data_IF_149177585558
#
_entry.id   IF_149177585558
#
_cell.length_a   1.000
_cell.length_b   1.000
_cell.length_c   1.000
_cell.angle_alpha   90.00
_cell.angle_beta   90.00
_cell.angle_gamma   90.00
#
_symmetry.space_group_name_H-M   'P 1'
#
loop_
_entity.id
_entity.type
_entity.pdbx_description
1 polymer ?
#
# COMPACT_ATOMS: atom_id res chain seq x y z
N UNK A 1 30.41 0.89 9.41
CA UNK A 1 29.68 2.00 9.11
C UNK A 1 28.27 1.54 9.66
N UNK A 2 28.19 2.36 11.03
CA UNK A 2 26.45 2.14 11.16
C UNK A 2 25.34 2.28 10.56
N UNK A 3 24.55 1.20 9.83
CA UNK A 3 23.45 2.14 8.80
C UNK A 3 22.30 2.68 9.71
N UNK A 4 22.46 3.64 10.44
CA UNK A 4 21.40 4.20 10.85
C UNK A 4 20.69 4.94 10.05
N UNK A 5 19.69 5.04 9.57
CA UNK A 5 18.46 5.74 8.69
C UNK A 5 18.01 7.05 9.56
N UNK A 6 17.99 8.37 9.34
CA UNK A 6 16.86 9.35 9.89
C UNK A 6 15.93 8.83 9.73
N UNK A 7 14.89 8.03 8.74
CA UNK A 7 13.91 7.98 8.59
C UNK A 7 13.27 7.19 9.95
N UNK A 8 14.43 6.47 10.46
CA UNK A 8 13.63 5.67 11.87
C UNK A 8 14.52 6.59 13.42
N UNK A 9 14.69 7.47 13.22
CA UNK A 9 15.42 8.12 14.18
C UNK A 9 14.15 9.53 15.08
N UNK A 10 14.00 8.66 15.91
CA UNK A 10 13.20 9.24 17.24
C UNK A 10 11.67 8.72 17.27
N UNK A 11 11.75 7.50 16.59
CA UNK A 11 10.65 6.72 16.89
C UNK A 11 10.71 5.74 18.21
N UNK A 12 10.00 5.99 18.96
CA UNK A 12 9.80 5.91 20.26
C UNK A 12 9.67 3.90 20.27
N UNK A 13 9.94 3.16 20.94
CA UNK A 13 10.27 1.82 21.22
C UNK A 13 8.77 1.10 21.18
N UNK A 14 7.87 2.16 21.89
CA UNK A 14 6.15 1.73 22.34
C UNK A 14 6.24 2.03 21.02
N UNK A 15 6.18 2.70 19.75
CA UNK A 15 5.47 2.97 18.09
C UNK A 15 5.53 1.46 17.85
N UNK A 16 6.76 0.57 17.94
CA UNK A 16 6.90 -0.70 17.27
C UNK A 16 6.44 -1.88 17.99
N UNK A 17 6.32 -1.62 19.05
CA UNK A 17 5.04 -2.23 19.41
C UNK A 17 3.68 -2.68 19.59
N UNK A 18 3.19 -1.05 19.92
CA UNK A 18 2.16 -1.05 18.91
C UNK A 18 1.72 -1.63 17.59
N UNK A 19 2.68 -1.43 17.15
CA UNK A 19 2.73 -1.74 15.47
C UNK A 19 2.30 -3.23 15.67
N UNK A 20 3.11 -3.60 15.81
CA UNK A 20 3.32 -5.37 16.20
C UNK A 20 1.95 -6.18 16.82
N UNK A 21 1.87 -5.30 18.20
CA UNK A 21 0.35 -6.08 18.74
C UNK A 21 -0.76 -5.89 17.38
N UNK A 22 -1.16 -4.58 16.86
CA UNK A 22 -2.22 -4.36 16.06
C UNK A 22 -2.12 -5.04 15.23
N UNK A 23 -0.77 -5.35 14.61
CA UNK A 23 -0.41 -6.06 13.27
C UNK A 23 -1.22 -7.63 13.60
N UNK A 24 -0.17 -8.52 14.76
CA UNK A 24 -0.81 -9.69 15.17
C UNK A 24 -2.28 -9.76 15.69
N UNK A 25 -2.90 -8.85 16.06
CA UNK A 25 -4.72 -8.82 16.24
C UNK A 25 -5.26 -8.96 15.27
N UNK A 26 -5.03 -8.06 14.13
CA UNK A 26 -5.32 -8.28 12.51
C UNK A 26 -5.10 -9.44 12.29
N UNK A 27 -3.97 -9.73 11.98
CA UNK A 27 -3.80 -11.87 11.30
C UNK A 27 -4.44 -12.69 12.27
N UNK A 28 -5.02 -12.74 13.38
CA UNK A 28 -5.47 -13.24 14.48
C UNK A 28 -7.03 -13.13 14.26
N UNK A 29 -7.79 -11.85 14.33
CA UNK A 29 -8.83 -11.99 13.23
C UNK A 29 -9.38 -12.26 12.18
N UNK A 30 -8.16 -12.12 10.91
CA UNK A 30 -8.43 -12.97 9.79
C UNK A 30 -8.18 -14.36 10.23
N UNK A 31 -7.60 -15.21 10.80
CA UNK A 31 -7.17 -16.10 11.21
C UNK A 31 -8.63 -17.15 11.90
N UNK A 32 -9.88 -16.06 12.68
CA UNK A 32 -10.60 -16.40 13.22
C UNK A 32 -11.67 -16.18 11.92
N UNK A 33 -11.78 -15.30 11.24
CA UNK A 33 -12.62 -15.40 10.08
C UNK A 33 -12.68 -16.27 8.80
N UNK A 34 -11.28 -16.42 8.80
CA UNK A 34 -10.97 -17.75 7.73
C UNK A 34 -11.29 -18.97 8.57
N UNK A 35 -11.54 -19.42 9.85
CA UNK A 35 -11.71 -20.58 9.91
C UNK A 35 -13.33 -21.50 10.42
N UNK A 36 -13.83 -19.89 10.57
CA UNK A 36 -15.00 -20.04 10.73
C UNK A 36 -15.99 -20.19 9.43
N UNK A 37 -15.46 -19.90 8.32
CA UNK A 37 -16.29 -19.02 6.81
C UNK A 37 -14.96 -20.12 6.00
N UNK A 38 -14.34 -21.28 6.15
CA UNK A 38 -13.55 -21.31 5.02
C UNK A 38 -14.12 -22.65 4.29
N UNK A 39 -15.05 -23.02 4.56
CA UNK A 39 -15.94 -23.64 3.49
C UNK A 39 -17.63 -23.73 3.17
N UNK A 40 -17.74 -22.19 3.56
CA UNK A 40 -19.26 -21.33 3.59
C UNK A 40 -18.85 -20.85 2.05
N UNK A 41 -20.04 -20.50 1.12
CA UNK A 41 -20.26 -19.83 -0.26
C UNK A 41 -20.60 -18.34 0.27
N UNK A 42 -20.09 -17.73 0.92
CA UNK A 42 -20.47 -16.41 1.67
C UNK A 42 -20.80 -15.40 0.18
N UNK A 43 -20.08 -15.38 -0.25
CA UNK A 43 -20.25 -14.70 -1.70
C UNK A 43 -21.38 -15.23 -2.48
N UNK A 44 -22.17 -16.20 -2.56
CA UNK A 44 -23.83 -16.30 -3.34
C UNK A 44 -24.12 -15.01 -3.33
N UNK A 45 -24.83 -15.02 -4.66
CA UNK A 45 -25.43 -14.07 -5.02
C UNK A 45 -24.51 -12.73 -5.39
N UNK A 46 -23.44 -12.48 -5.40
CA UNK A 46 -22.75 -11.61 -5.74
C UNK A 46 -22.45 -11.73 -6.85
N UNK A 47 -22.07 -10.73 -8.16
CA UNK A 47 -21.47 -10.74 -9.90
C UNK A 47 -20.43 -11.41 -9.15
N UNK A 48 -19.89 -12.27 -10.67
CA UNK A 48 -17.94 -12.68 -10.63
C UNK A 48 -17.75 -11.30 -11.19
N UNK A 49 -16.37 -11.24 -10.29
CA UNK A 49 -15.30 -10.38 -11.20
C UNK A 49 -15.04 -11.16 -12.40
N UNK A 50 -14.26 -10.79 -13.62
CA UNK A 50 -13.95 -10.78 -14.85
C UNK A 50 -12.81 -12.57 -14.58
N UNK A 51 -12.03 -11.87 -13.31
CA UNK A 51 -11.35 -13.13 -12.75
C UNK A 51 -11.40 -14.06 -12.41
N UNK A 52 -12.74 -14.48 -11.81
CA UNK A 52 -13.55 -15.74 -11.26
C UNK A 52 -14.10 -16.18 -13.05
N UNK A 53 -13.84 -15.51 -13.63
CA UNK A 53 -14.74 -15.98 -15.36
C UNK A 53 -13.55 -16.36 -16.45
N UNK A 54 -12.20 -15.78 -15.87
CA UNK A 54 -10.88 -16.16 -16.66
C UNK A 54 -10.13 -15.71 -15.65
N UNK A 55 -9.34 -16.59 -15.18
CA UNK A 55 -8.50 -16.66 -14.01
C UNK A 55 -7.29 -15.96 -14.71
N UNK A 56 -6.63 -15.59 -14.38
CA UNK A 56 -5.35 -14.67 -15.08
C UNK A 56 -3.91 -15.51 -14.08
N UNK A 57 -4.03 -14.98 -13.11
CA UNK A 57 -3.05 -15.65 -12.26
C UNK A 57 -3.28 -17.22 -11.55
N UNK A 58 -1.91 -17.49 -11.38
CA UNK A 58 -1.66 -19.17 -11.22
C UNK A 58 -2.58 -19.63 -9.71
N UNK A 59 -2.81 -18.89 -8.91
CA UNK A 59 -3.38 -19.73 -7.78
C UNK A 59 -4.86 -20.24 -8.09
N UNK A 60 -5.13 -21.44 -7.49
CA UNK A 60 -5.96 -22.42 -7.51
C UNK A 60 -7.19 -21.21 -6.87
N UNK A 61 -8.33 -21.59 -7.47
CA UNK A 61 -10.05 -20.68 -6.80
C UNK A 61 -10.56 -21.64 -5.81
N UNK A 62 -11.19 -21.72 -4.50
CA UNK A 62 -11.77 -22.18 -4.02
C UNK A 62 -13.54 -21.70 -4.05
N UNK A 63 -14.58 -22.10 -4.90
CA UNK A 63 -15.46 -20.86 -5.14
C UNK A 63 -16.35 -21.00 -3.80
N UNK A 64 -16.06 -22.16 -3.07
CA UNK A 64 -17.33 -22.71 -2.31
C UNK A 64 -16.32 -22.18 -0.65
N UNK A 65 -15.87 -20.77 -0.48
CA UNK A 65 -14.84 -20.39 0.18
C UNK A 65 -14.91 -18.90 0.78
N UNK A 66 -14.71 -18.45 1.74
CA UNK A 66 -14.61 -17.05 2.51
C UNK A 66 -13.47 -16.34 1.61
N UNK A 67 -12.19 -17.36 1.30
CA UNK A 67 -11.19 -16.83 0.49
C UNK A 67 -11.00 -17.74 -0.23
N UNK A 68 -11.69 -17.01 -1.64
CA UNK A 68 -11.84 -17.92 -2.83
C UNK A 68 -9.89 -18.04 -3.67
N UNK A 69 -8.79 -17.04 -3.27
CA UNK A 69 -7.74 -16.66 -3.20
C UNK A 69 -6.97 -17.21 -1.89
N UNK A 70 -6.62 -17.92 -1.59
CA UNK A 70 -6.31 -17.91 -0.20
C UNK A 70 -4.97 -16.89 -0.03
N UNK A 71 -3.93 -17.57 -0.78
CA UNK A 71 -2.08 -16.64 -0.57
C UNK A 71 -2.44 -15.56 -1.00
N UNK A 72 -3.18 -15.18 -2.03
CA UNK A 72 -3.17 -13.78 -2.86
C UNK A 72 -4.48 -13.00 -1.30
N UNK A 73 -5.24 -13.80 -0.99
CA UNK A 73 -6.17 -12.81 -0.22
C UNK A 73 -5.24 -13.00 1.35
N UNK A 74 -4.25 -13.76 2.04
CA UNK A 74 -3.11 -13.18 2.96
C UNK A 74 -2.21 -12.26 2.51
N UNK A 75 -1.88 -12.40 1.20
CA UNK A 75 -0.77 -11.71 1.30
C UNK A 75 -0.89 -9.79 1.39
N UNK A 76 -2.16 -9.71 1.00
CA UNK A 76 -2.68 -8.45 1.12
C UNK A 76 -2.47 -7.65 2.50
N UNK A 77 -1.99 -8.91 3.48
CA UNK A 77 -1.80 -7.97 5.25
C UNK A 77 -0.16 -7.43 4.95
N UNK A 78 0.61 -7.43 4.09
CA UNK A 78 1.56 -7.06 3.96
C UNK A 78 1.43 -5.35 3.76
N UNK A 79 0.12 -4.49 3.03
CA UNK A 79 0.03 -3.06 2.85
C UNK A 79 -0.60 -2.98 4.07
N UNK A 80 -1.29 -3.92 5.07
CA UNK A 80 -2.27 -3.18 6.43
C UNK A 80 -0.98 -3.30 6.75
N UNK A 81 -0.11 -4.24 7.12
CA UNK A 81 1.07 -3.95 7.85
C UNK A 81 1.75 -2.45 7.67
N UNK A 82 1.91 -2.22 6.88
CA UNK A 82 2.99 -1.07 5.91
C UNK A 82 2.04 0.39 6.18
N UNK A 83 0.79 0.02 6.31
CA UNK A 83 -0.36 1.20 6.48
C UNK A 83 -0.34 1.24 8.25
N UNK A 84 -0.75 0.50 9.17
CA UNK A 84 -0.61 0.67 10.26
C UNK A 84 0.98 0.85 11.12
N UNK A 85 1.93 0.79 10.51
CA UNK A 85 2.75 1.16 10.46
C UNK A 85 3.06 2.45 10.71
N UNK A 86 2.64 3.08 9.72
CA UNK A 86 2.55 4.57 9.15
C UNK A 86 1.64 5.18 10.42
N UNK A 87 0.40 4.38 10.14
CA UNK A 87 -0.18 5.50 11.54
C UNK A 87 -0.15 5.77 12.48
N UNK A 88 0.56 4.56 13.30
CA UNK A 88 1.20 4.60 14.56
C UNK A 88 2.36 5.55 14.92
N UNK A 89 2.90 5.57 13.72
CA UNK A 89 4.03 6.74 13.81
C UNK A 89 3.56 7.85 13.59
N UNK A 90 2.88 8.38 12.69
CA UNK A 90 2.22 9.64 12.76
C UNK A 90 1.00 9.96 14.24
N UNK A 91 1.07 8.82 14.45
CA UNK A 91 -0.04 9.09 15.84
C UNK A 91 1.06 9.89 16.87
N UNK A 92 2.26 8.92 16.74
CA UNK A 92 3.27 9.07 18.19
C UNK A 92 3.97 11.05 17.57
N UNK A 93 3.92 11.04 15.85
CA UNK A 93 4.24 12.11 15.51
C UNK A 93 3.54 13.48 16.00
N UNK A 94 2.38 13.40 16.56
CA UNK A 94 1.28 14.15 16.52
C UNK A 94 1.33 14.39 17.83
N UNK A 95 1.85 13.67 18.60
CA UNK A 95 1.65 13.97 20.10
C UNK A 95 2.88 14.51 20.79
N UNK A 96 4.35 14.14 19.98
CA UNK A 96 5.59 14.97 20.04
C UNK A 96 6.01 16.19 18.62
N UNK A 97 5.99 17.20 19.31
CA UNK A 97 6.34 19.03 18.71
C UNK A 97 7.63 18.19 17.84
N UNK A 98 7.67 18.07 16.46
CA UNK A 98 8.85 17.95 15.50
C UNK A 98 9.87 19.29 15.82
N UNK A 99 10.86 18.69 15.91
CA UNK A 99 12.02 19.57 16.53
C UNK A 99 12.60 20.44 15.31
N UNK A 100 13.09 21.82 15.69
CA UNK A 100 13.88 22.12 14.53
C UNK A 100 14.05 21.76 13.34
N UNK A 101 14.38 21.91 12.18
CA UNK A 101 15.30 21.37 11.07
C UNK A 101 14.50 20.00 10.51
N UNK A 102 13.50 18.93 11.12
CA UNK A 102 12.52 17.82 10.85
C UNK A 102 11.60 18.76 9.56
N UNK A 103 12.08 17.58 8.99
CA UNK A 103 11.50 16.68 7.52
C UNK A 103 9.86 17.18 7.60
N UNK A 104 9.65 18.07 6.71
CA UNK A 104 8.20 18.75 6.32
C UNK A 104 6.76 17.16 6.54
N UNK A 105 7.12 15.42 6.14
CA UNK A 105 6.28 14.93 6.61
C UNK A 105 5.91 14.78 8.19
N UNK A 106 7.68 14.79 9.06
CA UNK A 106 7.31 14.97 10.66
C UNK A 106 6.63 16.66 11.71
N UNK A 107 6.52 16.85 10.80
CA UNK A 107 5.84 18.77 10.50
C UNK A 107 4.61 18.23 10.35
N UNK A 108 3.86 17.77 10.04
CA UNK A 108 2.37 17.53 8.88
C UNK A 108 2.18 16.00 9.17
N UNK A 109 1.75 15.39 10.57
CA UNK A 109 1.90 14.16 10.57
C UNK A 109 0.52 13.51 10.12
N UNK A 110 -0.78 14.34 9.67
CA UNK A 110 -1.67 14.13 9.18
C UNK A 110 -1.67 13.77 7.65
N UNK A 111 -0.64 14.06 6.71
CA UNK A 111 -0.45 13.72 5.55
C UNK A 111 -0.02 12.45 5.62
N UNK A 112 1.02 11.87 6.72
CA UNK A 112 1.25 10.58 7.00
C UNK A 112 0.52 9.68 7.36
N UNK A 113 -0.60 10.17 8.13
CA UNK A 113 -2.00 9.19 8.58
C UNK A 113 -2.81 9.01 7.51
N UNK A 114 -2.98 10.07 6.63
CA UNK A 114 -3.88 9.64 5.26
C UNK A 114 -3.01 8.34 4.40
N UNK A 115 -2.08 8.54 4.17
CA UNK A 115 -0.75 7.68 3.65
C UNK A 115 -1.11 6.13 3.93
N UNK A 116 -1.19 6.58 5.37
CA UNK A 116 -0.98 5.23 6.03
C UNK A 116 -2.43 4.47 6.32
N UNK A 117 -3.75 5.20 6.53
CA UNK A 117 -4.80 4.84 6.14
C UNK A 117 -5.31 4.19 4.55
N UNK A 118 -4.47 4.84 3.68
CA UNK A 118 -4.36 4.74 2.37
C UNK A 118 -3.60 3.37 2.12
N UNK A 119 -3.00 3.11 2.35
CA UNK A 119 -2.12 1.68 2.49
C UNK A 119 -3.33 0.47 3.40
N UNK A 120 -3.71 0.90 4.08
CA UNK A 120 -4.88 0.14 4.84
C UNK A 120 -5.59 0.01 4.23
N UNK A 121 -6.70 0.71 3.54
CA UNK A 121 -7.38 0.52 2.81
C UNK A 121 -7.20 0.18 1.51
N UNK A 122 -5.89 -0.06 0.91
CA UNK A 122 -5.38 -0.58 -0.12
C UNK A 122 -5.17 -2.01 0.17
N UNK A 123 -4.44 -2.51 1.30
CA UNK A 123 -4.50 -4.11 2.11
C UNK A 123 -6.20 -4.69 2.06
N UNK A 124 -6.80 -3.66 2.59
CA UNK A 124 -8.54 -4.33 2.57
C UNK A 124 -9.00 -4.66 1.39
N UNK A 125 -8.95 -3.32 0.69
CA UNK A 125 -9.71 -3.68 -0.70
C UNK A 125 -9.25 -4.70 -1.29
N UNK A 126 -8.14 -4.70 -1.61
CA UNK A 126 -7.33 -5.89 -2.12
C UNK A 126 -7.61 -7.45 -1.83
N UNK A 127 -7.23 -7.06 -0.49
CA UNK A 127 -8.03 -8.57 0.19
C UNK A 127 -8.91 -9.24 0.30
N UNK A 128 -10.26 -8.29 0.10
CA UNK A 128 -11.53 -8.21 -0.19
C UNK A 128 -11.97 -8.72 -1.61
N UNK A 129 -11.04 -8.14 -2.63
CA UNK A 129 -11.31 -8.67 -3.70
C UNK A 129 -11.11 -10.40 -4.02
N UNK A 130 -9.11 -10.34 -3.51
CA UNK A 130 -8.94 -11.87 -3.97
C UNK A 130 -9.57 -12.59 -2.73
N UNK A 131 -10.12 -12.40 -1.60
CA UNK A 131 -11.24 -13.73 -0.97
C UNK A 131 -12.27 -13.92 -1.79
N UNK A 132 -13.28 -13.01 -2.27
CA UNK A 132 -14.23 -12.67 -2.37
C UNK A 132 -14.43 -13.00 -4.32
N UNK A 133 -13.20 -12.46 -5.12
CA UNK A 133 -13.42 -12.95 -6.49
C UNK A 133 -14.30 -11.88 -7.25
N UNK A 134 -15.20 -11.20 -6.92
CA UNK A 134 -16.29 -10.27 -7.09
C UNK A 134 -16.48 -8.83 -7.94
N UNK A 135 -17.34 -8.47 -8.82
CA UNK A 135 -17.18 -7.19 -9.49
C UNK A 135 -16.90 -6.31 -8.59
N UNK A 136 -17.61 -6.06 -7.26
CA UNK A 136 -17.78 -4.97 -6.43
C UNK A 136 -15.99 -5.50 -5.50
N UNK A 137 -15.79 -6.28 -5.11
CA UNK A 137 -14.71 -6.72 -4.84
C UNK A 137 -13.34 -5.81 -5.98
N UNK A 138 -13.73 -6.45 -7.24
CA UNK A 138 -12.67 -5.67 -8.15
C UNK A 138 -12.82 -4.27 -8.33
N UNK A 139 -13.87 -3.79 -8.54
CA UNK A 139 -13.89 -2.05 -8.20
C UNK A 139 -13.32 -1.56 -7.08
N UNK A 140 -13.55 -2.04 -5.88
CA UNK A 140 -13.25 -1.91 -4.19
C UNK A 140 -10.84 -1.98 -4.24
N UNK A 141 -11.13 -2.78 -5.13
CA UNK A 141 -9.33 -3.58 -5.07
C UNK A 141 -8.59 -2.39 -6.12
N UNK A 142 -9.07 -2.51 -7.15
CA UNK A 142 -8.58 -1.24 -7.88
C UNK A 142 -8.30 0.17 -7.86
N UNK A 143 -9.52 0.49 -6.88
CA UNK A 143 -9.64 1.82 -6.88
C UNK A 143 -8.60 1.89 -5.36
N UNK A 144 -8.61 1.10 -4.90
CA UNK A 144 -7.62 0.76 -3.49
C UNK A 144 -6.38 1.47 -3.88
N UNK A 145 -5.95 0.18 -5.05
CA UNK A 145 -4.01 0.96 -5.18
C UNK A 145 -3.66 2.30 -4.99
N UNK A 146 -4.88 2.84 -5.80
CA UNK A 146 -4.69 4.44 -6.18
C UNK A 146 -4.38 5.30 -5.09
N UNK A 147 -5.13 4.80 -4.18
CA UNK A 147 -4.91 6.19 -3.51
C UNK A 147 -3.50 6.17 -1.99
N UNK A 148 -2.44 5.26 -1.73
CA UNK A 148 -1.49 5.29 -1.25
C UNK A 148 -0.71 6.66 -2.24
N UNK A 149 -0.66 6.10 -4.01
CA UNK A 149 -0.07 6.92 -4.59
C UNK A 149 -0.44 8.59 -4.88
N UNK A 150 -1.93 8.64 -4.26
CA UNK A 150 -3.09 10.12 -5.05
C UNK A 150 -2.23 10.62 -3.43
N UNK A 151 -2.29 10.16 -2.10
CA UNK A 151 -1.92 10.44 -0.74
C UNK A 151 -0.43 11.20 -0.33
N UNK A 152 0.62 10.48 -1.92
CA UNK A 152 1.75 10.94 -1.98
C UNK A 152 1.94 11.91 -2.69
N UNK A 153 1.27 12.50 -3.32
CA UNK A 153 0.81 13.54 -4.62
C UNK A 153 0.38 14.86 -4.03
N UNK A 154 -0.75 14.43 -3.02
CA UNK A 154 -0.51 15.81 -2.08
C UNK A 154 -0.10 16.31 -1.47
N UNK A 155 1.13 14.76 -0.58
CA UNK A 155 2.12 14.99 0.23
C UNK A 155 3.17 16.09 -0.63
N UNK A 156 3.42 15.83 -1.82
CA UNK A 156 4.73 16.97 -2.45
C UNK A 156 3.94 18.06 -2.68
N UNK A 157 2.63 18.19 -3.29
CA UNK A 157 2.20 19.60 -3.18
C UNK A 157 1.69 20.12 -1.82
N UNK A 158 1.83 19.44 -0.99
CA UNK A 158 1.67 20.47 0.38
C UNK A 158 3.43 20.59 0.54
N UNK A 159 4.49 20.00 0.18
CA UNK A 159 5.67 20.03 0.25
C UNK A 159 6.34 21.83 -0.73
N UNK A 160 5.05 22.10 -1.43
CA UNK A 160 5.80 22.92 -2.53
C UNK A 160 5.14 24.00 -2.39
N UNK A 161 3.18 23.32 -2.15
CA UNK A 161 2.77 25.03 -1.32
C UNK A 161 2.23 24.55 -0.01
N UNK A 162 2.34 24.61 1.44
CA UNK A 162 1.52 24.70 2.69
C UNK A 162 0.22 25.05 2.36
N UNK A 163 -0.99 23.32 2.33
CA UNK A 163 -1.80 23.82 2.85
C UNK A 163 -2.80 22.52 2.97
N UNK A 164 -2.00 21.98 3.87
CA UNK A 164 -1.61 20.10 4.22
C UNK A 164 -3.79 19.76 4.30
N UNK A 165 -4.90 20.67 4.85
CA UNK A 165 -6.05 20.65 5.06
C UNK A 165 -6.67 20.47 3.59
N UNK A 166 -6.43 21.38 2.78
CA UNK A 166 -6.96 21.31 1.36
C UNK A 166 -6.30 20.49 0.64
N UNK A 167 -4.96 19.49 0.54
CA UNK A 167 -4.30 19.02 0.35
C UNK A 167 -4.88 17.48 0.55
N UNK A 168 -4.96 17.19 1.51
CA UNK A 168 -5.70 16.28 1.85
C UNK A 168 -7.16 15.88 1.79
N UNK A 169 -7.80 16.95 1.85
CA UNK A 169 -9.63 16.95 1.24
C UNK A 169 -9.72 16.29 -0.48
N UNK A 170 -8.80 17.02 -1.07
CA UNK A 170 -8.83 16.72 -2.83
C UNK A 170 -7.66 15.55 -3.22
N UNK A 171 -7.06 14.52 -1.74
CA UNK A 171 -6.67 13.57 -2.05
C UNK A 171 -7.49 12.49 -1.91
N UNK A 172 -8.53 12.33 -0.71
CA UNK A 172 -9.56 11.79 -0.34
C UNK A 172 -10.74 12.07 -1.58
N UNK A 173 -10.96 13.34 -1.68
CA UNK A 173 -11.78 13.60 -3.09
C UNK A 173 -11.85 12.76 -4.31
N UNK A 174 -10.57 12.73 -4.84
CA UNK A 174 -9.57 12.09 -6.28
C UNK A 174 -9.69 10.58 -5.77
N UNK A 175 -9.51 9.89 -4.42
CA UNK A 175 -9.50 8.43 -4.57
C UNK A 175 -11.03 8.13 -4.75
N UNK A 176 -11.78 9.36 -4.05
CA UNK A 176 -13.61 8.87 -4.55
C UNK A 176 -14.19 9.16 -5.56
N UNK A 177 -13.28 9.96 -6.87
CA UNK A 177 -13.55 9.86 -8.00
C UNK A 177 -13.47 8.66 -7.99
N UNK A 178 -12.11 8.26 -7.99
CA UNK A 178 -11.14 6.99 -8.87
C UNK A 178 -11.70 5.51 -8.60
N UNK A 179 -12.94 5.88 -7.49
CA UNK A 179 -13.22 4.59 -6.94
C UNK A 179 -14.86 4.94 -8.03
N UNK A 180 -15.37 6.11 -7.90
CA UNK A 180 -16.83 5.93 -8.60
C UNK A 180 -16.47 5.68 -10.33
N UNK A 181 -15.63 6.51 -10.94
CA UNK A 181 -15.06 6.31 -12.38
C UNK A 181 -13.96 4.72 -12.69
N UNK A 182 -13.96 4.43 -11.81
CA UNK A 182 -12.88 2.90 -12.00
C UNK A 182 -13.47 2.16 -13.19
N UNK A 183 -14.43 1.93 -13.61
CA UNK A 183 -14.87 1.48 -14.84
C UNK A 183 -15.18 2.15 -16.07
N UNK A 184 -14.68 3.48 -16.07
CA UNK A 184 -14.66 4.76 -16.90
C UNK A 184 -12.93 4.59 -17.64
N UNK A 185 -12.21 3.99 -16.84
CA UNK A 185 -10.82 4.26 -16.77
C UNK A 185 -9.90 2.62 -16.72
N UNK A 186 -8.69 2.97 -17.93
CA UNK A 186 -7.38 1.68 -17.83
C UNK A 186 -6.71 1.72 -16.39
N UNK A 187 -7.10 0.93 -15.61
CA UNK A 187 -6.03 0.24 -14.87
C UNK A 187 -4.39 0.39 -14.89
N UNK A 188 -4.40 0.20 -16.53
CA UNK A 188 -3.03 -0.13 -17.23
C UNK A 188 -2.73 1.03 -17.71
N UNK A 189 -3.34 2.01 -17.68
CA UNK A 189 -2.96 3.73 -17.85
C UNK A 189 -2.56 4.39 -16.41
N UNK A 190 -4.18 4.39 -15.79
CA UNK A 190 -4.04 5.09 -14.29
C UNK A 190 -2.63 4.54 -13.48
N UNK A 191 -2.55 3.42 -13.16
CA UNK A 191 -1.85 2.98 -11.81
C UNK A 191 -0.28 3.69 -12.14
N UNK A 192 0.56 3.05 -13.96
CA UNK A 192 1.65 3.68 -14.13
C UNK A 192 1.49 4.92 -14.31
N UNK A 193 0.92 5.90 -14.22
CA UNK A 193 0.39 7.44 -14.45
C UNK A 193 0.99 7.90 -13.22
N UNK A 194 -0.23 7.38 -12.01
CA UNK A 194 0.34 7.88 -10.28
C UNK A 194 1.51 7.78 -9.86
N UNK A 195 1.99 6.23 -10.50
CA UNK A 195 3.32 5.91 -9.68
C UNK A 195 4.55 6.91 -10.55
N UNK A 196 4.67 6.73 -11.88
CA UNK A 196 5.21 8.33 -12.72
C UNK A 196 5.54 9.55 -11.97
N UNK A 197 3.79 9.94 -11.53
CA UNK A 197 3.90 11.40 -11.20
C UNK A 197 4.49 11.33 -9.50
N UNK A 198 4.15 10.42 -8.95
CA UNK A 198 4.95 10.19 -7.33
C UNK A 198 6.83 10.41 -8.23
N UNK A 199 7.23 9.27 -9.11
CA UNK A 199 8.59 9.43 -9.36
C UNK A 199 8.93 10.66 -9.47
N UNK A 200 8.32 11.63 -10.45
CA UNK A 200 8.71 12.91 -10.87
C UNK A 200 9.05 13.50 -9.94
N UNK A 201 8.09 13.68 -8.58
CA UNK A 201 8.43 14.20 -7.45
C UNK A 201 9.78 14.02 -6.77
N UNK A 202 10.25 12.69 -6.94
CA UNK A 202 11.01 12.08 -6.05
C UNK A 202 12.42 12.54 -7.25
N UNK A 203 12.32 12.44 -8.60
CA UNK A 203 13.25 13.24 -9.61
C UNK A 203 13.58 14.61 -8.94
N UNK A 204 12.53 15.89 -8.74
CA UNK A 204 12.27 17.21 -8.34
C UNK A 204 13.34 17.51 -7.74
N UNK A 205 13.20 16.46 -6.37
CA UNK A 205 13.75 16.99 -5.19
C UNK A 205 15.32 16.62 -5.06
N UNK A 206 15.91 15.73 -6.26
CA UNK A 206 17.22 16.07 -6.19
C UNK A 206 18.25 17.21 -6.93
N UNK A 207 17.06 18.46 -7.03
CA UNK A 207 17.16 19.67 -7.56
C UNK A 207 17.26 20.65 -6.43
N UNK A 208 16.87 19.82 -5.26
CA UNK A 208 16.37 21.16 -4.39
C UNK A 208 17.28 20.73 -3.30
N UNK A 209 17.78 22.49 -2.76
CA UNK A 209 18.88 22.19 -2.02
C UNK A 209 18.77 22.81 -0.16
N UNK A 210 17.86 23.05 0.09
CA UNK A 210 16.54 23.72 1.14
C UNK A 210 16.79 22.04 2.06
N UNK A 211 16.65 20.81 1.57
CA UNK A 211 16.65 19.75 2.36
C UNK A 211 17.28 18.91 1.52
N UNK A 212 17.82 17.37 2.20
CA UNK A 212 18.63 16.32 2.06
C UNK A 212 17.55 15.48 1.93
N UNK A 213 17.14 14.24 1.44
CA UNK A 213 16.99 12.81 1.42
C UNK A 213 17.73 11.74 1.28
N UNK A 214 16.98 10.14 1.98
CA UNK A 214 18.16 9.41 1.71
C UNK A 214 17.80 8.34 0.58
N UNK A 215 18.66 8.68 -0.78
CA UNK A 215 18.41 8.50 -1.76
C UNK A 215 18.28 6.60 -2.31
N UNK A 216 18.26 6.18 -0.98
CA UNK A 216 18.87 4.43 -0.49
C UNK A 216 17.17 4.20 -0.71
N UNK A 217 16.27 4.57 -0.39
CA UNK A 217 14.77 4.56 -0.42
C UNK A 217 14.27 4.70 -1.50
N UNK A 218 14.55 5.64 -2.66
CA UNK A 218 14.46 5.24 -4.08
C UNK A 218 14.49 4.43 -4.59
N UNK A 219 15.76 3.82 -4.27
CA UNK A 219 16.55 3.12 -4.93
C UNK A 219 15.53 1.09 -5.02
N UNK A 220 15.89 1.45 -3.38
CA UNK A 220 15.00 0.44 -2.52
C UNK A 220 13.60 0.23 -3.19
N UNK A 221 12.66 1.46 -3.35
CA UNK A 221 11.66 1.20 -3.76
C UNK A 221 11.66 0.94 -5.30
N UNK A 222 12.37 1.73 -6.09
CA UNK A 222 12.63 1.03 -7.78
C UNK A 222 12.65 -0.33 -7.80
N UNK A 223 13.39 -0.78 -7.21
CA UNK A 223 14.25 -1.99 -7.02
C UNK A 223 12.91 -2.88 -6.55
N UNK A 224 11.70 -2.76 -5.87
CA UNK A 224 10.96 -3.69 -5.53
C UNK A 224 10.19 -3.26 -6.07
N UNK A 225 9.45 -2.46 -7.16
CA UNK A 225 8.50 -2.58 -8.45
C UNK A 225 9.31 -3.00 -9.59
N UNK A 226 9.92 -3.27 -10.06
CA UNK A 226 11.06 -4.13 -10.66
C UNK A 226 11.05 -5.21 -10.57
N UNK A 227 11.05 -5.63 -9.15
CA UNK A 227 10.96 -7.29 -8.49
C UNK A 227 9.39 -7.64 -8.99
N UNK A 228 8.65 -7.16 -8.31
CA UNK A 228 6.99 -7.15 -8.14
C UNK A 228 7.04 -7.42 -9.59
N UNK A 229 6.82 -6.85 -10.37
CA UNK A 229 6.28 -6.59 -12.24
C UNK A 229 6.90 -7.74 -12.66
N UNK A 230 8.50 -8.71 -12.16
CA UNK A 230 8.64 -9.61 -12.92
C UNK A 230 7.75 -10.78 -12.31
N UNK A 231 8.02 -10.93 -11.20
CA UNK A 231 7.06 -12.18 -10.37
C UNK A 231 5.62 -12.03 -10.81
N UNK A 232 4.91 -11.02 -10.99
CA UNK A 232 4.00 -10.68 -11.56
C UNK A 232 3.60 -11.59 -12.93
N UNK A 233 4.58 -11.24 -13.88
CA UNK A 233 4.70 -11.58 -15.04
C UNK A 233 4.77 -13.07 -15.48
N UNK A 234 5.71 -13.30 -14.58
CA UNK A 234 6.16 -14.90 -14.46
C UNK A 234 4.82 -15.77 -13.84
N UNK A 235 3.83 -14.84 -12.96
CA UNK A 235 2.89 -15.85 -12.42
C UNK A 235 1.16 -15.63 -13.38
N UNK A 236 1.91 -14.60 -14.04
CA UNK A 236 0.41 -14.22 -15.45
C UNK A 236 1.29 -15.35 -16.29
N UNK A 237 1.98 -15.50 -16.64
CA UNK A 237 2.89 -16.99 -17.61
C UNK A 237 2.58 -18.49 -17.25
N UNK A 238 2.56 -18.47 -15.87
CA UNK A 238 2.41 -19.54 -15.23
C UNK A 238 3.49 -20.21 -15.56
N UNK A 239 4.66 -20.27 -15.39
CA UNK A 239 6.02 -19.77 -15.40
C UNK A 239 6.66 -19.66 -13.95
N UNK A 240 5.67 -19.94 -12.98
CA UNK A 240 6.70 -19.54 -11.48
C UNK A 240 6.15 -20.43 -10.52
N UNK A 241 5.47 -21.03 -10.28
CA UNK A 241 4.77 -22.07 -9.14
C UNK A 241 3.79 -22.57 -9.30
N UNK A 242 3.55 -24.02 -8.88
CA UNK A 242 2.02 -25.04 -9.20
C UNK A 242 1.06 -23.85 -8.86
N UNK A 243 0.01 -24.52 -8.68
CA UNK A 243 -1.75 -23.54 -8.05
C UNK A 243 -1.92 -24.23 -6.93
N UNK A 244 -1.20 -24.75 -6.27
CA UNK A 244 -1.43 -25.18 -5.18
C UNK A 244 -0.60 -24.68 -4.46
N UNK A 245 0.65 -23.81 -4.66
CA UNK A 245 1.59 -23.38 -3.80
C UNK A 245 0.96 -22.26 -3.18
N UNK A 246 1.52 -22.08 -2.10
CA UNK A 246 1.06 -20.89 -1.38
C UNK A 246 2.07 -19.87 -1.50
N UNK A 247 3.26 -19.75 -1.85
CA UNK A 247 4.45 -18.89 -2.86
C UNK A 247 4.05 -18.48 -4.02
N UNK A 248 2.79 -17.99 -4.70
CA UNK A 248 2.55 -17.41 -5.88
C UNK A 248 3.42 -15.82 -6.36
N UNK A 249 3.57 -16.09 -7.40
CA UNK A 249 3.97 -15.08 -8.03
C UNK A 249 3.18 -13.48 -7.83
N UNK A 250 2.01 -13.71 -7.75
CA UNK A 250 1.33 -12.85 -7.18
C UNK A 250 0.84 -12.43 -6.16
N UNK A 251 1.61 -13.01 -5.08
CA UNK A 251 1.87 -13.19 -3.71
C UNK A 251 2.89 -12.23 -3.70
N UNK A 252 3.76 -12.57 -4.21
CA UNK A 252 5.32 -11.86 -4.26
C UNK A 252 5.26 -10.45 -4.66
N UNK A 253 4.49 -10.27 -5.34
CA UNK A 253 4.23 -8.39 -6.10
C UNK A 253 2.95 -7.73 -5.04
N UNK A 254 2.24 -8.64 -4.26
CA UNK A 254 2.60 -7.95 -3.02
C UNK A 254 2.88 -7.46 -1.92
N UNK A 255 3.63 -8.78 -2.09
CA UNK A 255 4.89 -8.21 -0.70
C UNK A 255 6.24 -6.87 -1.73
N UNK A 256 5.92 -7.11 -2.75
CA UNK A 256 6.93 -6.09 -3.26
C UNK A 256 6.79 -4.61 -3.06
N UNK A 257 5.68 -4.80 -3.74
CA UNK A 257 4.86 -3.33 -4.03
C UNK A 257 4.51 -2.73 -2.32
N UNK A 258 4.05 -3.28 -1.45
CA UNK A 258 3.89 -3.02 -0.28
C UNK A 258 5.56 -2.45 0.47
N UNK A 259 6.57 -3.53 0.17
CA UNK A 259 8.06 -2.87 0.40
C UNK A 259 8.19 -1.34 -0.18
N UNK A 260 7.96 -1.32 -1.93
CA UNK A 260 8.37 -0.30 -2.54
C UNK A 260 7.39 0.96 -2.02
N UNK A 261 6.18 0.94 -1.12
CA UNK A 261 5.65 2.09 -0.59
C UNK A 261 5.73 2.13 0.86
N UNK A 262 6.47 1.37 1.74
CA UNK A 262 6.70 1.63 3.19
C UNK A 262 8.54 2.20 2.77
N UNK A 263 9.01 1.95 1.49
CA UNK A 263 10.26 2.05 1.00
C UNK A 263 9.76 4.10 0.76
N UNK A 264 8.76 4.72 -0.35
CA UNK A 264 8.64 5.59 -0.17
C UNK A 264 8.11 6.44 0.99
N UNK A 265 7.62 5.85 1.93
CA UNK A 265 6.83 6.41 3.03
C UNK A 265 8.42 6.97 4.09
N UNK A 266 10.14 6.15 3.82
CA UNK A 266 10.66 6.57 4.85
C UNK A 266 11.82 7.08 4.21
N UNK A 267 11.80 7.25 3.15
CA UNK A 267 12.15 8.33 1.76
C UNK A 267 11.98 9.57 2.01
N UNK A 268 10.46 10.01 2.43
CA UNK A 268 9.89 11.30 2.59
C UNK A 268 9.76 12.04 4.21
N UNK A 269 9.65 10.71 5.21
CA UNK A 269 10.48 10.65 6.63
C UNK A 269 11.86 10.82 6.60
N UNK A 270 12.63 10.52 5.92
CA UNK A 270 14.00 10.80 5.47
C UNK A 270 14.56 12.27 5.49
N UNK A 271 13.35 13.35 5.33
CA UNK A 271 13.91 14.38 5.22
C UNK A 271 14.38 15.32 5.98
N UNK A 272 15.57 16.15 6.10
CA UNK A 272 15.83 17.05 6.89
C UNK A 272 15.99 18.49 6.42
N UNK A 273 16.06 19.20 7.25
CA UNK A 273 16.76 20.69 6.65
C UNK A 273 18.97 20.51 6.50
N UNK A 274 19.33 21.16 5.43
CA UNK A 274 20.37 21.03 5.45
C UNK A 274 21.18 22.20 6.62
#
# INVERSE_FOLDING_TARGET
MTFSSHALTGIPKQAHAWSIGICVAATALCIVLFSVYKDRPVWDGFRESRELQKPIYGERIYRDSVFRTRANTWSNLAYVYVGIYVIVIGLFDLKQPAPEGSGHLRRRPALGLLYGLACCYLGIGSGIFHASLTHWGQQLDVAAMYSPLVALIALNLDRLRPAWPLWGMMAILASALLYIYKWSMSSSLVLPALILSVGFFMALDRFRHDYRMETRWILLAIASLLAAFLFRQMDVAGQFTGSDAWLQGHVLWHGFTASALACAYLYYRSERAC
#
